data_IF_535321332652
#
_entry.id   IF_535321332652
#
_cell.length_a   1.000
_cell.length_b   1.000
_cell.length_c   1.000
_cell.angle_alpha   90.00
_cell.angle_beta   90.00
_cell.angle_gamma   90.00
#
_symmetry.space_group_name_H-M   'P 1'
#
loop_
_entity.id
_entity.type
_entity.pdbx_description
1 polymer ?
#
# COMPACT_ATOMS: atom_id res chain seq x y z
N UNK A 1 0.09 -19.70 -7.75
CA UNK A 1 -1.21 -18.97 -8.16
C UNK A 1 -1.17 -17.71 -7.63
N UNK A 2 -1.08 -16.39 -8.23
CA UNK A 2 -0.80 -15.27 -8.41
C UNK A 2 -2.40 -15.02 -6.79
N UNK A 3 -1.42 -14.89 -5.39
CA UNK A 3 -1.76 -14.69 -4.18
C UNK A 3 -1.40 -13.22 -3.70
N UNK A 4 -2.35 -12.70 -3.19
CA UNK A 4 -2.45 -11.17 -2.73
C UNK A 4 -2.00 -11.31 -1.08
N UNK A 5 -0.97 -11.03 -0.57
CA UNK A 5 -0.46 -11.51 0.85
C UNK A 5 -0.90 -10.14 1.64
N UNK A 6 -1.68 -9.91 2.67
CA UNK A 6 -0.68 -8.93 3.39
C UNK A 6 -0.69 -9.07 4.64
N UNK A 7 -0.25 -8.24 5.45
CA UNK A 7 0.05 -8.33 6.88
C UNK A 7 -0.78 -8.06 7.78
N UNK A 8 -1.68 -9.16 8.83
CA UNK A 8 -2.88 -8.75 9.12
C UNK A 8 -3.05 -7.56 9.90
N UNK A 9 -1.67 -6.88 10.59
CA UNK A 9 -1.69 -5.62 10.96
C UNK A 9 -1.75 -4.89 10.70
N UNK A 10 -2.42 -4.89 9.55
CA UNK A 10 -2.77 -3.49 8.62
C UNK A 10 -4.05 -3.13 8.89
N UNK A 11 -4.75 -3.97 9.56
CA UNK A 11 -5.85 -3.34 10.12
C UNK A 11 -5.51 -1.98 11.35
N UNK A 12 -4.65 -2.11 11.51
CA UNK A 12 -4.10 -1.12 12.68
C UNK A 12 -3.89 0.39 12.16
N UNK A 13 -4.04 0.60 10.87
CA UNK A 13 -3.58 1.54 9.83
C UNK A 13 -4.80 2.27 9.64
N UNK A 14 -5.09 3.40 9.10
CA UNK A 14 -6.12 4.32 8.61
C UNK A 14 -6.21 3.78 7.57
N UNK A 15 -7.56 3.82 7.06
CA UNK A 15 -8.03 3.32 5.99
C UNK A 15 -7.60 3.87 4.50
N UNK A 16 -7.43 5.28 4.86
CA UNK A 16 -6.41 5.74 3.50
C UNK A 16 -5.35 5.15 3.23
N UNK A 17 -4.31 4.43 3.74
CA UNK A 17 -3.40 3.65 4.13
C UNK A 17 -3.49 2.38 3.59
N UNK A 18 -4.46 1.39 4.44
CA UNK A 18 -5.07 0.48 3.68
C UNK A 18 -5.52 0.33 2.06
N UNK A 19 -6.09 1.70 1.55
CA UNK A 19 -6.50 1.79 0.16
C UNK A 19 -5.18 1.58 -0.84
N UNK A 20 -4.45 2.34 -0.59
CA UNK A 20 -3.18 2.71 -0.93
C UNK A 20 -2.37 1.43 -0.78
N UNK A 21 -2.55 0.35 0.30
CA UNK A 21 -1.85 -1.22 0.12
C UNK A 21 -2.44 -1.84 -0.74
N UNK A 22 -3.98 -2.01 -0.94
CA UNK A 22 -4.40 -2.94 -1.52
C UNK A 22 -4.30 -2.40 -2.92
N UNK A 23 -4.49 -1.38 -3.46
CA UNK A 23 -4.18 -1.22 -4.87
C UNK A 23 -2.11 -0.79 -5.03
N UNK A 24 -1.50 -1.17 -4.12
CA UNK A 24 -0.45 -1.04 -4.66
C UNK A 24 -0.19 -2.53 -4.68
N UNK A 25 -0.44 -3.60 -3.87
CA UNK A 25 -0.32 -4.95 -4.40
C UNK A 25 -1.40 -5.36 -5.68
N UNK A 26 -2.64 -5.07 -5.77
CA UNK A 26 -3.32 -5.15 -7.64
C UNK A 26 -1.97 -4.45 -8.46
N UNK A 27 -1.80 -3.38 -8.32
CA UNK A 27 -0.65 -3.23 -9.25
C UNK A 27 0.22 -3.73 -9.72
N UNK A 28 0.79 -4.74 -9.09
CA UNK A 28 1.60 -5.84 -8.94
C UNK A 28 1.22 -6.83 -9.96
N UNK A 29 0.03 -6.86 -10.34
CA UNK A 29 -0.49 -7.83 -11.53
C UNK A 29 -0.84 -7.34 -12.94
N UNK A 30 -0.15 -5.93 -12.98
CA UNK A 30 -0.63 -5.13 -14.26
C UNK A 30 1.27 -4.68 -14.47
N UNK A 31 2.14 -4.50 -13.50
CA UNK A 31 3.20 -4.15 -13.75
C UNK A 31 3.91 -4.48 -12.44
N UNK A 32 4.98 -5.33 -12.78
CA UNK A 32 5.77 -5.82 -11.63
C UNK A 32 6.98 -5.31 -10.55
N UNK A 33 7.26 -4.24 -11.25
CA UNK A 33 8.09 -3.55 -10.66
C UNK A 33 7.82 -1.49 -10.22
N UNK A 34 8.19 -1.34 -9.42
CA UNK A 34 8.10 0.27 -9.07
C UNK A 34 8.38 1.05 -10.72
N UNK A 35 7.92 0.97 -11.40
CA UNK A 35 8.51 1.70 -12.18
C UNK A 35 7.31 2.73 -12.55
N UNK A 36 7.39 3.96 -13.34
CA UNK A 36 7.45 5.19 -13.29
C UNK A 36 5.37 4.98 -14.33
N UNK A 37 5.14 4.04 -14.85
CA UNK A 37 3.73 3.09 -14.80
C UNK A 37 3.27 2.81 -13.78
N UNK A 38 3.73 2.11 -12.99
CA UNK A 38 3.56 1.35 -11.65
C UNK A 38 2.46 2.27 -10.99
N UNK A 39 3.40 3.42 -10.97
CA UNK A 39 3.05 4.67 -10.18
C UNK A 39 1.70 5.76 -10.66
N UNK A 40 1.43 5.57 -12.06
CA UNK A 40 1.08 6.43 -12.81
C UNK A 40 -0.76 5.45 -12.46
N UNK A 41 -0.90 3.93 -12.09
CA UNK A 41 -1.57 2.94 -12.14
C UNK A 41 -2.16 3.61 -10.71
N UNK A 42 -1.55 3.49 -10.02
CA UNK A 42 -1.74 3.86 -8.45
C UNK A 42 -2.30 5.03 -8.34
N UNK A 43 -1.69 6.38 -9.51
CA UNK A 43 -1.82 7.39 -8.46
C UNK A 43 -3.88 7.98 -8.99
N UNK A 44 -3.78 6.86 -10.14
CA UNK A 44 -5.01 7.36 -10.95
C UNK A 44 -6.00 6.45 -9.90
N UNK A 45 -5.98 5.10 -9.36
CA UNK A 45 -6.77 4.71 -8.44
C UNK A 45 -7.11 5.64 -6.84
N UNK A 46 -5.42 5.94 -6.68
CA UNK A 46 -5.33 6.77 -5.41
C UNK A 46 -4.47 7.99 -5.44
N UNK A 47 -5.37 9.48 -5.88
CA UNK A 47 -4.53 10.85 -6.08
C UNK A 47 -3.64 11.09 -4.89
N UNK A 48 -4.24 10.47 -4.00
CA UNK A 48 -3.09 11.03 -2.08
C UNK A 48 -2.49 9.90 -1.81
N UNK A 49 -1.78 9.17 -2.52
CA UNK A 49 -1.19 7.78 -2.58
C UNK A 49 0.14 7.84 -1.61
N UNK A 50 0.91 9.18 -1.80
CA UNK A 50 2.12 9.78 -1.27
C UNK A 50 1.68 10.15 0.33
N UNK A 51 0.77 10.19 0.61
CA UNK A 51 0.43 10.84 1.72
C UNK A 51 0.49 9.46 2.43
N UNK A 52 -0.52 8.38 2.20
CA UNK A 52 -0.48 7.07 2.02
C UNK A 52 1.47 6.45 2.43
N UNK A 53 1.61 6.63 1.72
CA UNK A 53 3.39 6.33 1.53
C UNK A 53 3.93 6.89 2.74
N UNK A 54 4.11 8.08 2.94
CA UNK A 54 4.85 8.96 3.79
C UNK A 54 3.81 8.42 5.50
N UNK A 55 2.90 8.50 5.24
CA UNK A 55 2.53 7.23 6.61
C UNK A 55 2.72 6.19 7.04
N UNK A 56 3.26 5.46 6.06
CA UNK A 56 3.53 3.91 6.39
C UNK A 56 5.21 4.32 6.55
N UNK A 57 5.88 4.95 5.83
CA UNK A 57 7.08 5.49 6.46
C UNK A 57 7.56 6.02 7.66
N UNK A 58 6.68 7.29 7.94
CA UNK A 58 6.54 7.20 9.39
C UNK A 58 6.56 6.03 10.41
N UNK A 59 4.94 5.31 10.13
CA UNK A 59 4.21 4.87 11.18
C UNK A 59 3.95 3.23 11.38
N UNK A 60 5.08 2.50 9.86
CA UNK A 60 4.86 1.13 10.03
C UNK A 60 5.22 0.36 11.09
N UNK A 61 6.85 0.71 11.54
CA UNK A 61 7.01 0.33 12.77
C UNK A 61 5.79 0.37 14.12
N UNK A 62 4.88 0.90 13.95
CA UNK A 62 4.25 1.23 14.84
C UNK A 62 3.20 0.08 14.99
N UNK A 63 2.86 -0.27 13.61
CA UNK A 63 2.34 -1.34 13.79
C UNK A 63 2.19 -2.78 14.14
N UNK A 64 3.63 -3.03 14.08
CA UNK A 64 4.13 -4.25 14.42
C UNK A 64 4.44 -4.37 16.41
N UNK A 65 4.23 -3.56 16.81
CA UNK A 65 4.10 -3.31 18.82
C UNK A 65 2.87 -4.40 18.98
N UNK A 66 3.28 -4.90 19.62
CA UNK A 66 2.32 -6.18 20.79
C UNK A 66 1.86 -5.06 22.12
N UNK A 67 0.59 -5.73 22.36
CA UNK A 67 0.04 -4.83 23.80
C UNK A 67 0.71 -5.65 24.58
#
# INVERSE_FOLDING_TARGET
>A
KDNLNFNWKLIKAPMFVIDYVIVHELAHFIEANHTPEFWNIVEVQVPKYLKAKQWLKKNGGLLEQEF
#
